data_IF_736224854371
#
_entry.id   IF_736224854371
#
_cell.length_a   1.000
_cell.length_b   1.000
_cell.length_c   1.000
_cell.angle_alpha   90.00
_cell.angle_beta   90.00
_cell.angle_gamma   90.00
#
_symmetry.space_group_name_H-M   'P 1'
#
loop_
_entity.id
_entity.type
_entity.pdbx_description
1 polymer ?
#
# COMPACT_ATOMS: atom_id res chain seq x y z
N UNK A 1 26.45 15.28 8.22
CA UNK A 1 25.31 14.27 9.10
C UNK A 1 23.90 14.84 8.49
N UNK A 2 23.27 16.22 8.71
CA UNK A 2 21.94 16.80 9.19
C UNK A 2 21.41 16.80 7.48
N UNK A 3 22.49 16.75 6.04
CA UNK A 3 21.91 16.85 5.09
C UNK A 3 21.76 15.69 4.67
N UNK A 4 22.21 14.29 5.00
CA UNK A 4 21.94 13.23 4.21
C UNK A 4 20.86 12.77 5.29
N UNK A 5 20.50 13.00 5.92
CA UNK A 5 18.96 12.69 6.68
C UNK A 5 17.92 13.40 6.22
N UNK A 6 18.02 14.94 5.66
CA UNK A 6 16.96 15.60 5.11
C UNK A 6 17.03 14.43 3.88
N UNK A 7 18.13 14.54 2.93
CA UNK A 7 17.67 14.30 1.64
C UNK A 7 16.91 12.80 1.34
N UNK A 8 17.44 11.66 2.99
CA UNK A 8 16.72 10.61 2.88
C UNK A 8 15.21 10.86 3.47
N UNK A 9 14.75 11.91 3.99
CA UNK A 9 13.43 12.10 4.41
C UNK A 9 12.79 12.65 2.72
N UNK A 10 13.41 13.76 2.05
CA UNK A 10 12.87 13.94 1.24
C UNK A 10 12.63 13.19 0.12
N UNK A 11 13.65 11.91 -0.13
CA UNK A 11 13.48 10.73 -1.00
C UNK A 11 12.35 10.30 -0.64
N UNK A 12 12.11 9.80 0.78
CA UNK A 12 11.21 8.79 1.54
C UNK A 12 9.74 9.31 0.95
N UNK A 13 9.86 10.83 0.95
CA UNK A 13 8.29 11.85 0.92
C UNK A 13 7.71 11.49 -0.84
N UNK A 14 8.96 11.51 -1.80
CA UNK A 14 8.64 10.99 -3.04
C UNK A 14 8.18 9.86 -3.09
N UNK A 15 9.14 9.25 -2.58
CA UNK A 15 8.77 7.13 -2.46
C UNK A 15 7.06 6.97 -2.27
N UNK A 16 6.79 7.76 -1.00
CA UNK A 16 5.40 7.29 -0.32
C UNK A 16 4.36 7.59 -1.59
N UNK A 17 4.39 8.97 -2.39
CA UNK A 17 3.64 9.01 -3.34
C UNK A 17 2.51 10.05 -2.63
N UNK A 18 1.25 10.01 -3.07
CA UNK A 18 0.19 10.70 -3.08
C UNK A 18 -0.50 9.98 -2.09
N UNK A 19 -1.46 10.52 -1.18
CA UNK A 19 -2.16 9.47 -0.43
C UNK A 19 -3.53 9.73 -0.94
N UNK A 20 -3.97 8.90 -1.38
CA UNK A 20 -5.24 7.94 -2.10
C UNK A 20 -6.89 7.95 -0.83
N UNK A 21 -7.67 8.31 -0.98
CA UNK A 21 -8.78 7.96 -0.13
C UNK A 21 -8.93 6.45 -0.63
N UNK A 22 -9.53 6.15 0.54
CA UNK A 22 -9.87 4.55 1.15
C UNK A 22 -11.74 4.76 1.14
N UNK A 23 -12.11 4.26 0.72
CA UNK A 23 -13.70 4.19 0.77
C UNK A 23 -14.32 5.38 0.16
N UNK A 24 -15.46 5.53 0.92
CA UNK A 24 -16.26 7.48 0.97
C UNK A 24 -15.89 8.39 2.07
N UNK A 25 -16.44 9.13 1.48
CA UNK A 25 -16.07 10.30 2.05
C UNK A 25 -16.14 10.30 3.42
N UNK A 26 -16.82 9.38 4.00
CA UNK A 26 -16.83 9.46 5.45
C UNK A 26 -16.39 8.24 6.11
N UNK A 27 -15.58 7.45 5.58
CA UNK A 27 -14.10 6.78 5.92
C UNK A 27 -13.03 7.49 6.59
N UNK A 28 -12.83 8.70 6.21
CA UNK A 28 -12.12 9.02 6.88
C UNK A 28 -10.52 8.36 6.83
N UNK A 29 -10.27 7.58 6.16
CA UNK A 29 -9.17 6.69 5.82
C UNK A 29 -8.42 7.14 4.47
N UNK A 30 -6.93 6.79 4.59
CA UNK A 30 -6.34 7.32 3.14
C UNK A 30 -5.11 5.90 2.89
N UNK A 31 -4.88 5.56 1.66
CA UNK A 31 -3.63 4.94 1.21
C UNK A 31 -2.38 5.73 0.98
N UNK A 32 -1.14 5.19 1.04
CA UNK A 32 -0.12 5.74 -0.09
C UNK A 32 -0.27 5.22 -1.18
N UNK A 33 0.05 5.64 -2.18
CA UNK A 33 0.20 5.38 -3.89
C UNK A 33 1.10 4.34 -3.24
N UNK A 34 2.35 4.24 -2.86
CA UNK A 34 3.06 3.41 -2.82
C UNK A 34 2.12 2.16 -2.41
N UNK A 35 1.93 1.83 -1.34
CA UNK A 35 1.01 0.67 -1.01
C UNK A 35 -0.09 0.23 -1.88
N UNK A 36 -0.79 1.15 -2.36
CA UNK A 36 -1.53 0.90 -3.51
C UNK A 36 -1.25 0.18 -4.74
N UNK A 37 -0.29 0.74 -5.27
CA UNK A 37 0.58 0.36 -6.38
C UNK A 37 1.09 -1.07 -6.13
N UNK A 38 1.77 -0.90 -5.36
CA UNK A 38 2.89 -2.54 -4.85
C UNK A 38 1.50 -3.35 -4.75
N UNK A 39 0.33 -3.10 -4.20
CA UNK A 39 -0.17 -4.24 -3.79
C UNK A 39 -1.52 -4.36 -5.11
N UNK A 40 -2.08 -3.54 -6.20
CA UNK A 40 -2.30 -3.70 -7.58
C UNK A 40 -0.92 -4.97 -8.60
N UNK A 41 0.10 -4.00 -7.89
CA UNK A 41 1.02 -4.94 -9.06
C UNK A 41 1.42 -6.87 -8.66
N UNK A 42 0.92 -7.01 -7.14
CA UNK A 42 0.82 -8.20 -7.37
C UNK A 42 -0.20 -8.75 -7.79
N UNK A 43 -1.17 -7.90 -7.68
CA UNK A 43 -2.17 -8.94 -8.86
C UNK A 43 -2.22 -8.39 -10.47
N UNK A 44 -1.34 -7.97 -11.30
CA UNK A 44 -1.09 -7.94 -12.16
C UNK A 44 0.31 -8.80 -12.52
N UNK A 45 0.73 -9.65 -11.80
CA UNK A 45 1.81 -10.22 -11.73
C UNK A 45 1.17 -11.91 -11.25
N UNK A 46 0.41 -11.80 -11.25
CA UNK A 46 -0.98 -13.07 -11.36
C UNK A 46 -1.10 -13.54 -12.87
N UNK A 47 -0.89 -12.88 -13.70
CA UNK A 47 -1.50 -12.99 -14.79
C UNK A 47 -0.48 -13.33 -16.12
N UNK A 48 -0.67 -14.52 -16.20
CA UNK A 48 1.06 -15.20 -17.29
C UNK A 48 1.35 -14.59 -18.38
N UNK A 49 2.50 -13.92 -18.47
CA UNK A 49 2.70 -13.35 -19.76
C UNK A 49 2.59 -11.74 -19.93
N UNK A 50 2.24 -11.36 -18.58
CA UNK A 50 2.27 -10.05 -18.47
C UNK A 50 3.39 -9.35 -17.57
N UNK A 51 4.21 -8.24 -17.56
CA UNK A 51 4.53 -7.42 -17.26
C UNK A 51 4.64 -5.81 -16.99
N UNK A 52 3.98 -5.50 -15.66
CA UNK A 52 3.68 -4.38 -15.67
C UNK A 52 4.74 -3.46 -15.14
N UNK A 53 4.83 -2.34 -16.07
CA UNK A 53 5.96 -1.51 -16.29
C UNK A 53 5.66 0.13 -15.44
N UNK A 54 4.86 0.24 -14.98
CA UNK A 54 4.48 1.34 -14.44
C UNK A 54 3.06 1.20 -14.51
N UNK A 55 2.64 1.81 -12.92
CA UNK A 55 0.96 2.01 -12.35
C UNK A 55 1.24 3.55 -11.64
N UNK A 56 -0.02 4.26 -12.13
CA UNK A 56 -0.47 5.26 -11.65
C UNK A 56 -1.71 5.29 -10.93
N UNK A 57 -2.09 6.29 -9.84
CA UNK A 57 -3.63 6.35 -9.77
C UNK A 57 -3.40 7.55 -8.98
N UNK A 58 -4.95 8.05 -9.93
CA UNK A 58 -5.32 9.49 -10.14
C UNK A 58 -6.80 9.49 -10.16
N UNK A 59 -7.18 10.81 -9.64
CA UNK A 59 -8.83 10.86 -9.56
C UNK A 59 -9.53 10.83 -11.24
N UNK A 60 -10.38 10.41 -10.97
CA UNK A 60 -10.95 10.52 -12.36
C UNK A 60 -11.65 11.57 -12.80
N UNK A 61 -11.07 12.67 -13.69
CA UNK A 61 -11.27 14.01 -14.34
C UNK A 61 -12.95 14.45 -14.52
N UNK A 62 -13.56 13.41 -14.47
CA UNK A 62 -15.59 14.08 -15.03
C UNK A 62 -16.21 13.81 -13.77
N UNK A 63 -15.29 12.84 -12.96
CA UNK A 63 -16.53 12.87 -11.74
C UNK A 63 -16.11 14.02 -10.37
N UNK A 64 -17.50 14.19 -9.68
CA UNK A 64 -17.59 14.95 -9.05
C UNK A 64 -16.74 14.45 -7.63
N UNK A 65 -15.70 15.54 -7.01
CA UNK A 65 -15.37 15.12 -5.92
C UNK A 65 -16.51 15.83 -4.21
N UNK A 66 -16.69 14.63 -3.44
CA UNK A 66 -17.10 14.74 -2.30
C UNK A 66 -16.44 15.11 -1.76
N UNK A 67 -17.15 16.26 -0.60
CA UNK A 67 -16.56 16.89 0.63
C UNK A 67 -16.27 15.22 2.00
N UNK A 68 -15.21 15.46 2.18
CA UNK A 68 -14.65 14.46 3.35
C UNK A 68 -14.53 14.71 4.75
N UNK A 69 -16.21 13.88 5.59
CA UNK A 69 -16.48 14.08 6.96
C UNK A 69 -15.17 13.93 8.01
N UNK A 70 -13.98 14.24 7.23
CA UNK A 70 -12.60 14.02 7.97
C UNK A 70 -11.89 14.96 7.38
N UNK A 71 -11.04 15.97 7.99
CA UNK A 71 -10.45 16.37 7.06
C UNK A 71 -9.41 16.34 6.90
N UNK A 72 -8.91 15.71 5.79
CA UNK A 72 -7.75 15.19 4.55
C UNK A 72 -6.43 15.60 5.21
N UNK A 73 -5.69 14.28 5.46
CA UNK A 73 -3.88 14.65 6.05
C UNK A 73 -3.53 15.67 4.73
N UNK A 74 -2.43 15.91 5.22
CA UNK A 74 -1.16 16.97 4.25
C UNK A 74 -1.22 16.09 2.89
N UNK A 75 -1.56 16.52 1.48
CA UNK A 75 -0.92 15.91 0.72
C UNK A 75 -1.78 14.80 0.18
N UNK A 76 -3.06 14.77 0.85
CA UNK A 76 -4.18 13.70 0.61
C UNK A 76 -5.49 14.07 -0.53
N UNK A 77 -5.82 13.13 -1.24
CA UNK A 77 -6.12 13.42 -2.67
C UNK A 77 -8.05 13.29 -1.75
N UNK A 78 -8.72 14.32 -2.02
CA UNK A 78 -9.89 14.46 -1.84
C UNK A 78 -10.73 13.22 -2.27
N UNK A 79 -11.67 12.75 -1.10
CA UNK A 79 -12.49 11.46 -1.63
C UNK A 79 -13.19 11.74 -2.95
N UNK A 80 -13.06 10.46 -3.78
CA UNK A 80 -13.86 11.02 -5.54
C UNK A 80 -13.64 9.38 -6.06
N UNK A 81 -14.00 9.16 -7.18
CA UNK A 81 -13.60 8.32 -7.85
C UNK A 81 -12.08 7.87 -8.60
N UNK A 82 -11.69 7.05 -8.63
CA UNK A 82 -10.17 7.20 -9.04
C UNK A 82 -9.97 6.26 -10.14
N UNK A 83 -8.97 6.73 -11.03
CA UNK A 83 -8.52 6.20 -12.29
C UNK A 83 -7.16 5.54 -12.32
N UNK A 84 -7.26 4.25 -12.42
CA UNK A 84 -5.86 3.73 -13.14
C UNK A 84 -5.40 3.80 -14.27
N UNK A 85 -3.96 4.19 -14.49
CA UNK A 85 -3.13 4.06 -15.63
C UNK A 85 -1.52 3.43 -15.97
N UNK A 86 -1.84 2.57 -16.48
CA UNK A 86 -0.83 1.12 -16.39
C UNK A 86 -0.15 0.88 -17.33
N UNK A 87 0.95 0.64 -17.54
CA UNK A 87 2.03 0.52 -19.23
C UNK A 87 2.33 -1.23 -18.80
N UNK A 88 2.59 -1.81 -19.56
CA UNK A 88 2.47 -3.28 -19.78
C UNK A 88 3.49 -3.60 -20.57
N UNK A 89 4.14 -4.77 -20.35
CA UNK A 89 4.16 -5.67 -21.92
C UNK A 89 3.51 -6.66 -21.47
N UNK A 90 3.54 -7.52 -22.98
CA UNK A 90 2.57 -8.75 -22.87
C UNK A 90 3.04 -9.73 -23.56
N UNK A 91 3.29 -11.08 -23.71
CA UNK A 91 3.56 -12.04 -24.21
C UNK A 91 3.12 -12.26 -25.47
N UNK A 92 3.30 -13.35 -26.85
CA UNK A 92 3.16 -13.50 -28.07
C UNK A 92 2.38 -14.72 -27.89
N UNK A 93 2.01 -15.62 -26.66
CA UNK A 93 1.15 -16.49 -26.04
C UNK A 93 -0.59 -16.94 -26.29
N UNK A 94 -0.71 -15.26 -26.11
CA UNK A 94 -2.24 -14.93 -26.29
C UNK A 94 -2.53 -13.96 -26.80
N UNK A 95 -3.80 -13.54 -27.41
CA UNK A 95 -4.64 -12.44 -28.21
C UNK A 95 -4.28 -11.14 -27.46
N UNK A 96 -3.37 -10.10 -27.51
CA UNK A 96 -3.60 -8.87 -26.75
C UNK A 96 -4.57 -8.27 -26.17
N UNK A 97 -5.76 -8.38 -26.76
CA UNK A 97 -7.30 -7.52 -26.35
C UNK A 97 -7.81 -8.68 -25.18
N UNK A 98 -7.67 -9.92 -25.18
CA UNK A 98 -7.78 -10.39 -24.06
C UNK A 98 -6.53 -10.14 -23.17
N UNK A 99 -5.36 -10.40 -22.98
CA UNK A 99 -4.78 -9.90 -21.97
C UNK A 99 -5.12 -8.66 -21.58
N UNK A 100 -5.49 -7.83 -21.89
CA UNK A 100 -5.20 -6.78 -21.59
C UNK A 100 -7.02 -6.48 -20.53
N UNK A 101 -8.00 -7.01 -21.25
CA UNK A 101 -9.21 -7.15 -20.86
C UNK A 101 -9.11 -7.98 -19.11
N UNK A 102 -8.42 -8.94 -19.18
CA UNK A 102 -7.80 -10.08 -17.83
C UNK A 102 -7.10 -8.86 -16.82
N UNK A 103 -6.27 -8.32 -17.40
CA UNK A 103 -5.43 -6.84 -16.96
C UNK A 103 -6.28 -5.87 -16.05
N UNK A 104 -7.34 -5.52 -16.54
CA UNK A 104 -8.26 -4.38 -16.55
C UNK A 104 -9.17 -4.75 -15.45
N UNK A 105 -9.42 -6.02 -15.23
CA UNK A 105 -10.40 -6.75 -14.75
C UNK A 105 -9.37 -7.10 -13.50
N UNK A 106 -8.37 -7.47 -13.55
CA UNK A 106 -7.68 -7.85 -12.29
C UNK A 106 -6.96 -6.59 -10.94
N UNK A 107 -7.05 -5.36 -11.84
CA UNK A 107 -6.58 -4.34 -11.35
C UNK A 107 -7.56 -3.65 -10.99
N UNK A 108 -8.68 -4.07 -11.29
CA UNK A 108 -10.03 -3.18 -10.86
C UNK A 108 -10.86 -3.99 -9.14
N UNK A 109 -10.51 -5.41 -9.54
CA UNK A 109 -11.30 -6.35 -8.96
C UNK A 109 -10.12 -6.10 -7.70
N UNK A 110 -8.62 -6.29 -7.96
CA UNK A 110 -8.02 -5.99 -6.58
C UNK A 110 -8.22 -4.61 -5.89
N UNK A 111 -8.23 -3.49 -6.78
CA UNK A 111 -8.51 -2.48 -6.43
C UNK A 111 -9.89 -2.34 -5.17
N UNK A 112 -10.73 -2.65 -5.63
CA UNK A 112 -11.81 -2.95 -4.82
C UNK A 112 -12.07 -3.59 -3.78
N UNK A 113 -11.65 -4.97 -4.08
CA UNK A 113 -11.86 -5.95 -3.14
C UNK A 113 -10.73 -6.34 -2.40
N UNK A 114 -9.38 -5.99 -3.15
CA UNK A 114 -8.15 -6.62 -1.60
C UNK A 114 -8.09 -4.77 -1.25
N UNK A 115 -8.15 -3.62 -1.48
CA UNK A 115 -7.68 -2.47 -0.92
C UNK A 115 -9.14 -1.57 -0.41
N UNK A 116 -10.35 -1.69 -1.26
CA UNK A 116 -11.22 -0.64 -0.60
C UNK A 116 -11.11 0.57 -1.56
N UNK A 117 -10.31 0.97 -2.43
CA UNK A 117 -10.31 1.72 -3.55
C UNK A 117 -11.79 1.79 -4.52
N UNK A 118 -12.10 3.40 -4.52
CA UNK A 118 -13.42 4.01 -5.30
C UNK A 118 -13.00 3.45 -7.14
N UNK A 119 -13.01 3.00 -7.41
CA UNK A 119 -12.24 2.93 -8.89
C UNK A 119 -13.20 2.66 -9.96
N UNK A 120 -13.16 3.42 -11.09
CA UNK A 120 -13.98 3.56 -12.05
C UNK A 120 -13.81 3.48 -13.50
N UNK A 121 -12.20 3.55 -13.44
CA UNK A 121 -11.57 3.14 -15.25
C UNK A 121 -9.76 2.93 -14.85
N UNK A 122 -9.52 1.70 -15.65
CA UNK A 122 -8.00 1.49 -16.05
C UNK A 122 -8.03 1.32 -16.75
N UNK A 123 -6.67 2.55 -17.57
CA UNK A 123 -6.21 2.99 -18.76
C UNK A 123 -5.41 2.00 -18.51
N UNK A 124 -4.93 1.07 -20.05
CA UNK A 124 -3.78 0.19 -19.87
C UNK A 124 -3.39 0.67 -21.48
N UNK A 125 -2.37 0.69 -21.31
CA UNK A 125 -1.30 0.97 -22.48
C UNK A 125 0.20 -0.09 -22.97
N UNK A 126 -0.24 -0.62 -23.72
CA UNK A 126 1.01 -1.88 -24.10
C UNK A 126 2.06 -0.99 -24.79
N UNK A 127 3.52 -1.68 -24.22
CA UNK A 127 5.03 -0.65 -24.34
C UNK A 127 5.98 -1.59 -25.17
N UNK A 128 5.46 -2.63 -25.01
CA UNK A 128 6.24 -3.82 -25.41
C UNK A 128 5.67 -5.54 -25.91
N UNK A 129 5.98 -6.10 -26.59
CA UNK A 129 5.33 -7.49 -26.78
C UNK A 129 6.30 -8.20 -27.15
N UNK A 130 6.71 -9.35 -25.94
CA UNK A 130 7.56 -10.46 -25.94
C UNK A 130 7.24 -11.92 -26.31
N UNK A 131 8.07 -12.61 -27.05
CA UNK A 131 8.51 -14.37 -27.18
C UNK A 131 8.17 -14.60 -25.54
N UNK A 132 7.42 -15.62 -25.62
CA UNK A 132 7.32 -17.07 -24.28
C UNK A 132 9.10 -17.66 -24.74
N UNK A 133 9.84 -17.41 -23.54
CA UNK A 133 10.61 -18.26 -24.09
C UNK A 133 10.56 -19.83 -24.27
N UNK A 134 10.59 -20.38 -25.22
CA UNK A 134 9.84 -21.72 -25.30
C UNK A 134 11.37 -22.17 -24.51
N UNK A 135 10.83 -22.98 -23.19
CA UNK A 135 11.43 -24.07 -22.49
C UNK A 135 11.35 -25.21 -23.56
N UNK A 136 12.17 -25.14 -25.10
CA UNK A 136 12.41 -26.10 -26.26
C UNK A 136 13.07 -27.48 -25.72
N UNK A 137 12.55 -28.50 -26.19
CA UNK A 137 12.87 -30.12 -26.17
C UNK A 137 14.15 -29.56 -26.93
N UNK A 138 15.57 -29.83 -25.85
CA UNK A 138 16.77 -30.06 -26.20
C UNK A 138 16.89 -30.77 -27.35
N UNK A 139 17.03 -30.70 -28.43
CA UNK A 139 17.86 -32.03 -29.12
C UNK A 139 18.83 -32.75 -28.57
N UNK A 140 18.24 -33.66 -28.86
CA UNK A 140 19.31 -34.59 -28.16
C UNK A 140 20.34 -35.05 -28.78
N UNK A 141 21.47 -34.21 -29.47
CA UNK A 141 22.59 -35.06 -29.81
C UNK A 141 23.81 -35.88 -28.77
N UNK A 142 23.61 -36.47 -28.88
CA UNK A 142 24.41 -37.92 -28.38
C UNK A 142 26.11 -37.12 -28.79
N UNK A 143 26.80 -36.83 -27.86
CA UNK A 143 28.70 -36.82 -27.82
C UNK A 143 28.98 -36.93 -26.38
N UNK A 144 29.68 -38.31 -26.77
CA UNK A 144 30.45 -39.27 -25.39
C UNK A 144 31.30 -38.11 -24.54
N UNK A 145 31.48 -38.85 -23.63
CA UNK A 145 32.97 -39.05 -22.50
C UNK A 145 33.87 -37.57 -22.61
N UNK A 146 33.79 -37.70 -20.74
CA UNK A 146 35.00 -37.62 -19.73
C UNK A 146 34.74 -37.49 -18.48
N UNK A 147 34.61 -38.37 -17.84
CA UNK A 147 35.03 -37.89 -16.20
C UNK A 147 35.93 -37.66 -16.30
N UNK A 148 36.56 -36.30 -14.70
CA UNK A 148 36.53 -36.71 -13.72
C UNK A 148 36.14 -36.50 -12.66
N UNK A 149 36.25 -36.83 -11.55
CA UNK A 149 35.33 -36.65 -9.85
C UNK A 149 36.01 -35.63 -8.97
N UNK A 150 35.66 -35.80 -8.07
CA UNK A 150 34.80 -34.60 -6.96
C UNK A 150 35.55 -33.72 -5.89
N UNK A 151 35.10 -32.48 -6.21
CA UNK A 151 35.46 -31.67 -4.91
C UNK A 151 34.44 -30.98 -4.84
N UNK A 152 34.00 -31.44 -3.09
CA UNK A 152 33.01 -31.27 -2.40
C UNK A 152 32.69 -29.89 -1.43
N UNK A 153 31.63 -29.06 -1.69
CA UNK A 153 31.43 -27.72 -1.34
C UNK A 153 31.03 -27.59 0.33
N UNK A 154 31.96 -26.56 0.33
CA UNK A 154 31.07 -25.91 2.16
C UNK A 154 30.18 -24.57 1.97
N UNK A 155 28.93 -25.07 2.26
CA UNK A 155 28.39 -23.60 3.08
C UNK A 155 27.04 -23.34 2.11
N UNK A 156 26.44 -24.21 2.47
CA UNK A 156 24.65 -23.76 2.54
C UNK A 156 25.06 -23.17 4.04
N UNK A 157 24.20 -21.98 3.64
CA UNK A 157 23.55 -21.32 4.24
C UNK A 157 23.70 -19.25 4.78
N UNK A 158 22.76 -19.19 3.96
CA UNK A 158 21.92 -17.51 4.57
C UNK A 158 20.88 -17.19 3.70
N UNK A 159 20.03 -18.06 3.24
CA UNK A 159 18.52 -17.41 2.87
C UNK A 159 17.98 -17.45 3.57
N UNK A 160 17.29 -16.22 3.88
CA UNK A 160 16.32 -16.30 4.57
C UNK A 160 16.22 -15.50 5.92
N UNK A 161 15.53 -14.27 5.96
CA UNK A 161 15.57 -13.64 7.12
C UNK A 161 15.91 -12.03 7.21
N UNK A 162 15.16 -11.23 5.74
CA UNK A 162 14.77 -10.20 5.83
C UNK A 162 13.50 -10.04 6.80
N UNK A 163 14.14 -10.28 8.32
CA UNK A 163 12.97 -9.91 9.31
C UNK A 163 12.46 -8.51 9.49
N UNK A 164 11.22 -8.37 9.22
CA UNK A 164 10.91 -6.90 9.57
C UNK A 164 11.51 -6.61 10.43
N UNK A 165 12.01 -5.54 10.70
CA UNK A 165 12.71 -4.85 11.86
C UNK A 165 11.60 -3.99 13.00
N UNK A 166 11.48 -4.57 14.33
CA UNK A 166 10.72 -4.18 15.24
C UNK A 166 11.21 -3.00 14.95
N UNK A 167 9.77 -1.67 15.04
CA UNK A 167 9.39 -0.53 14.83
C UNK A 167 10.01 0.43 16.28
N UNK A 168 10.85 0.63 15.65
CA UNK A 168 11.46 1.45 17.16
C UNK A 168 11.25 2.76 16.95
N UNK A 169 10.02 2.90 18.09
CA UNK A 169 9.09 3.53 18.12
C UNK A 169 7.85 3.81 19.20
N UNK A 170 7.27 2.48 19.53
CA UNK A 170 6.15 2.59 20.77
C UNK A 170 7.22 3.36 22.23
N UNK A 171 8.10 3.14 22.38
CA UNK A 171 8.65 3.18 23.40
C UNK A 171 8.91 4.80 23.97
N UNK A 172 8.78 6.04 23.68
CA UNK A 172 8.50 7.50 23.62
C UNK A 172 7.17 8.23 23.98
N UNK A 173 5.86 7.36 23.74
CA UNK A 173 4.64 7.92 23.79
C UNK A 173 4.11 7.85 25.08
N UNK A 174 3.85 8.92 25.81
CA UNK A 174 3.73 9.10 27.39
C UNK A 174 1.96 9.65 27.05
N UNK A 175 1.08 9.22 28.26
CA UNK A 175 0.01 9.74 27.98
C UNK A 175 -1.32 9.17 27.43
N UNK A 176 -1.82 10.09 27.16
CA UNK A 176 -3.32 9.81 26.15
C UNK A 176 -3.16 9.55 25.12
N UNK A 177 -1.95 10.09 24.37
CA UNK A 177 -1.54 9.18 22.73
C UNK A 177 -1.21 8.10 23.18
N UNK A 178 -0.24 7.64 23.92
CA UNK A 178 0.04 5.78 24.39
C UNK A 178 -1.55 5.13 24.04
N UNK A 179 -2.40 5.85 24.96
CA UNK A 179 -3.59 4.69 24.83
C UNK A 179 -4.54 4.93 23.68
N UNK A 180 -4.21 5.54 22.85
CA UNK A 180 -4.50 5.88 21.54
C UNK A 180 -3.86 4.77 20.28
N UNK A 181 -2.34 4.91 20.68
CA UNK A 181 -1.68 3.67 20.39
C UNK A 181 -1.89 2.19 20.43
N UNK A 182 -1.91 2.20 22.01
CA UNK A 182 -2.27 0.97 22.21
C UNK A 182 -3.98 0.53 21.66
N UNK A 183 -4.94 1.28 21.93
CA UNK A 183 -5.86 0.92 21.17
C UNK A 183 -6.11 0.94 19.25
N UNK A 184 -5.39 1.62 18.69
CA UNK A 184 -5.08 1.42 17.32
C UNK A 184 -4.06 -0.13 16.79
N UNK A 185 -3.53 -0.47 17.90
CA UNK A 185 -2.25 -1.94 17.74
C UNK A 185 -3.24 -2.84 18.40
N UNK A 186 -4.36 -2.76 19.61
CA UNK A 186 -5.38 -3.56 19.56
C UNK A 186 -6.36 -4.51 18.45
N UNK A 187 -6.53 -3.07 17.36
CA UNK A 187 -7.34 -3.74 16.45
C UNK A 187 -6.95 -5.07 15.28
N UNK A 188 -7.21 -5.90 15.32
CA UNK A 188 -7.00 -7.31 14.31
C UNK A 188 -6.97 -6.64 13.07
N UNK A 189 -5.90 -6.96 12.38
CA UNK A 189 -5.40 -6.66 11.14
C UNK A 189 -4.24 -5.24 11.47
N UNK A 190 -4.34 -4.94 12.43
CA UNK A 190 -2.75 -3.70 12.32
C UNK A 190 -1.64 -4.55 12.60
N UNK A 191 -0.79 -4.34 11.70
CA UNK A 191 0.57 -5.07 11.67
C UNK A 191 1.75 -4.60 12.47
N UNK A 192 1.11 -3.48 12.47
CA UNK A 192 2.08 -2.05 13.42
C UNK A 192 1.47 -0.39 13.29
N UNK A 193 1.90 0.26 14.05
CA UNK A 193 2.24 1.69 13.61
C UNK A 193 3.34 2.09 12.95
N UNK A 194 3.42 3.18 11.87
CA UNK A 194 4.24 3.52 11.35
C UNK A 194 4.72 4.95 11.68
N UNK A 195 5.86 5.07 11.05
CA UNK A 195 6.18 6.45 11.13
C UNK A 195 6.34 7.50 9.88
N UNK A 196 5.89 8.37 9.01
CA UNK A 196 5.29 9.03 7.46
C UNK A 196 6.85 10.15 8.36
N UNK A 197 7.76 10.07 7.66
CA UNK A 197 8.89 11.08 7.26
C UNK A 197 9.57 11.24 9.02
N UNK A 198 9.11 11.17 9.76
CA UNK A 198 9.69 11.71 11.02
C UNK A 198 8.36 11.78 12.24
N UNK A 199 7.35 11.96 11.51
CA UNK A 199 6.26 12.44 12.06
C UNK A 199 6.04 11.53 13.41
N UNK A 200 5.07 11.44 14.46
CA UNK A 200 4.40 10.69 15.24
C UNK A 200 3.63 9.61 14.85
N UNK A 201 3.30 8.41 14.85
CA UNK A 201 2.69 7.79 14.25
C UNK A 201 1.12 7.80 14.53
N UNK A 202 0.92 8.63 15.93
CA UNK A 202 -0.43 8.83 16.25
C UNK A 202 0.13 10.68 17.01
N UNK A 203 -1.08 11.09 16.60
CA UNK A 203 -0.73 12.56 16.46
C UNK A 203 -2.27 12.80 17.23
N UNK A 204 -2.40 13.87 17.75
CA UNK A 204 -3.35 13.90 18.80
C UNK A 204 -3.36 15.86 18.87
N UNK A 205 -4.71 16.45 18.34
CA UNK A 205 -4.71 18.28 18.50
C UNK A 205 -6.22 18.49 18.72
N UNK A 206 -6.43 18.73 19.83
CA UNK A 206 -7.41 19.72 20.28
C UNK A 206 -7.56 21.17 19.74
N UNK A 207 -8.91 21.06 19.27
CA UNK A 207 -9.21 22.71 18.73
C UNK A 207 -10.09 23.17 19.84
N UNK A 208 -9.59 24.70 19.87
CA UNK A 208 -10.56 25.22 20.19
C UNK A 208 -12.13 25.74 19.71
N UNK A 209 -11.87 26.19 18.96
CA UNK A 209 -13.25 26.74 17.98
C UNK A 209 -13.12 26.42 16.52
N UNK A 210 -14.59 25.59 16.03
CA UNK A 210 -14.88 25.15 17.25
C UNK A 210 -14.56 24.13 17.95
N UNK A 211 -14.97 23.69 19.19
CA UNK A 211 -13.85 22.81 20.45
C UNK A 211 -14.40 21.16 19.71
N UNK A 212 -13.10 20.55 19.63
CA UNK A 212 -13.03 19.02 19.20
C UNK A 212 -11.70 18.75 19.27
N UNK A 213 -11.71 17.34 18.79
CA UNK A 213 -10.15 16.90 19.26
C UNK A 213 -10.22 16.13 17.59
N UNK A 214 -8.95 16.31 17.10
CA UNK A 214 -8.77 15.66 15.79
C UNK A 214 -7.39 14.39 16.20
N UNK A 215 -7.36 13.08 16.14
CA UNK A 215 -6.50 12.28 16.21
C UNK A 215 -6.22 11.70 14.54
N UNK A 216 -4.84 11.22 14.54
CA UNK A 216 -4.31 11.08 13.03
C UNK A 216 -3.43 9.90 13.53
N UNK A 217 -3.87 8.43 12.83
CA UNK A 217 -3.27 7.65 12.99
C UNK A 217 -2.33 7.02 12.11
N UNK A 218 -0.96 6.52 11.38
CA UNK A 218 0.15 5.97 10.96
C UNK A 218 -0.28 4.42 10.92
N UNK A 219 -0.28 3.31 10.08
CA UNK A 219 -0.60 1.78 10.36
C UNK A 219 0.09 1.73 8.96
N UNK A 220 0.71 -0.34 9.22
CA UNK A 220 0.89 -1.14 8.34
C UNK A 220 -0.47 -2.18 8.26
N UNK A 221 -0.75 -2.31 7.35
CA UNK A 221 -2.09 -3.80 7.46
C UNK A 221 -1.33 -5.24 6.99
N UNK A 222 -1.50 -5.88 7.86
CA UNK A 222 -1.17 -7.26 8.18
C UNK A 222 -1.97 -8.01 6.89
N UNK A 223 -1.15 -9.12 6.76
CA UNK A 223 -1.63 -10.23 5.61
C UNK A 223 -2.96 -10.60 5.17
N UNK A 224 -3.65 -10.93 4.44
CA UNK A 224 -5.16 -11.46 4.38
C UNK A 224 -6.12 -10.38 5.26
N UNK A 225 -5.88 -9.38 5.23
CA UNK A 225 -6.76 -8.33 5.95
C UNK A 225 -6.85 -7.40 4.82
N UNK A 226 -8.24 -6.68 4.88
CA UNK A 226 -9.00 -5.83 3.72
C UNK A 226 -8.66 -4.50 4.62
N UNK A 227 -7.74 -3.53 4.16
CA UNK A 227 -7.30 -2.50 4.59
C UNK A 227 -8.33 -0.96 5.30
N UNK A 228 -9.59 -1.13 3.87
CA UNK A 228 -10.48 -0.47 4.34
C UNK A 228 -11.42 -0.68 5.97
N UNK A 229 -11.34 -2.49 5.88
CA UNK A 229 -12.03 -2.58 7.26
C UNK A 229 -11.38 -2.40 8.09
N UNK A 230 -10.12 -2.58 8.59
CA UNK A 230 -8.72 -2.45 9.21
C UNK A 230 -8.71 -0.48 9.51
N UNK A 231 -8.92 0.12 8.93
CA UNK A 231 -9.20 1.56 8.84
C UNK A 231 -10.35 2.09 9.58
N UNK A 232 -11.74 1.42 9.34
CA UNK A 232 -12.56 1.56 9.91
C UNK A 232 -13.15 1.46 11.47
N UNK A 233 -12.19 -0.03 11.75
CA UNK A 233 -12.17 -0.94 13.03
C UNK A 233 -10.78 0.25 13.85
N UNK A 234 -9.92 0.25 13.58
CA UNK A 234 -9.16 1.52 14.37
C UNK A 234 -9.85 2.70 14.33
N UNK A 235 -10.42 3.22 13.14
CA UNK A 235 -11.19 4.67 13.55
C UNK A 235 -12.15 4.22 14.76
N UNK A 236 -13.18 3.26 14.59
CA UNK A 236 -13.58 3.36 15.88
C UNK A 236 -13.26 3.33 16.86
N UNK A 237 -12.30 2.15 17.63
CA UNK A 237 -11.62 2.16 18.82
C UNK A 237 -10.57 3.27 18.85
N UNK A 238 -10.22 3.85 18.18
CA UNK A 238 -9.14 5.21 18.65
C UNK A 238 -10.37 6.45 19.10
N UNK A 239 -11.58 6.67 18.40
CA UNK A 239 -12.55 7.41 18.32
C UNK A 239 -13.47 7.94 19.63
N UNK A 240 -13.24 6.06 20.24
CA UNK A 240 -13.50 5.80 21.63
C UNK A 240 -13.06 6.05 22.49
N UNK A 241 -11.54 5.24 22.41
CA UNK A 241 -10.48 5.78 23.15
C UNK A 241 -10.24 7.30 23.89
N UNK A 242 -10.31 8.09 22.43
CA UNK A 242 -9.85 9.78 22.92
C UNK A 242 -11.54 10.48 23.56
N UNK A 243 -12.37 9.63 23.31
CA UNK A 243 -13.88 10.71 23.39
C UNK A 243 -13.76 10.84 25.53
N UNK A 244 -13.21 9.94 25.87
CA UNK A 244 -12.81 9.95 27.06
C UNK A 244 -13.02 11.55 28.20
N UNK A 245 -11.93 12.28 27.64
CA UNK A 245 -11.55 13.75 27.75
C UNK A 245 -11.35 14.73 26.76
N UNK A 246 -12.06 14.83 25.52
CA UNK A 246 -11.98 15.29 24.04
C UNK A 246 -12.77 16.65 24.98
N UNK A 247 -12.66 17.59 24.28
CA UNK A 247 -13.22 18.81 24.49
C UNK A 247 -14.38 19.06 23.71
N UNK A 248 -14.91 17.97 22.38
CA UNK A 248 -16.01 18.12 21.43
C UNK A 248 -15.13 16.97 20.99
N UNK A 249 -16.27 17.17 19.41
CA UNK A 249 -16.59 15.70 18.82
C UNK A 249 -14.89 15.10 18.55
N UNK A 250 -14.44 13.74 18.32
CA UNK A 250 -13.75 13.51 18.05
C UNK A 250 -13.94 13.24 16.07
N UNK A 251 -12.57 13.44 15.78
CA UNK A 251 -12.42 13.03 14.34
C UNK A 251 -11.20 12.70 14.25
N UNK A 252 -11.20 11.79 13.73
CA UNK A 252 -10.22 9.93 13.81
C UNK A 252 -9.33 9.96 11.78
N UNK A 253 -8.36 10.45 11.74
CA UNK A 253 -7.86 10.18 10.20
C UNK A 253 -7.04 9.09 9.89
N UNK A 254 -7.41 8.05 8.83
CA UNK A 254 -6.16 7.28 9.64
C UNK A 254 -5.42 7.13 8.17
N UNK A 255 -4.25 6.74 8.01
CA UNK A 255 -3.37 6.36 6.99
C UNK A 255 -2.59 5.26 7.18
N UNK A 256 -2.82 4.64 6.14
CA UNK A 256 -2.53 3.52 5.46
C UNK A 256 -0.99 3.38 4.71
N UNK A 257 0.11 3.40 5.32
CA UNK A 257 1.48 3.08 4.89
C UNK A 257 2.24 2.10 3.98
N UNK A 258 1.62 0.81 4.34
CA UNK A 258 2.16 -0.52 3.96
C UNK A 258 0.96 -1.25 4.24
N UNK A 259 0.51 -2.32 3.22
CA UNK A 259 0.26 -3.39 3.15
C UNK A 259 1.08 -4.59 2.77
N UNK A 260 0.94 -5.80 4.60
CA UNK A 260 2.18 -6.59 4.07
C UNK A 260 1.30 -7.54 3.01
N UNK A 261 2.76 -8.45 2.10
CA UNK A 261 2.12 -9.53 1.36
C UNK A 261 1.34 -10.78 2.19
#
# INVERSE_FOLDING_TARGET
MKTEAWTQAVRRRLDLGRLLPLGGPADGAWITEQAATQALGRAADEIPGVRLESLRIGPEPLEPVSEPAVRPPASAMPPGPLRIDAAFSASLGQPLPETADQLRSALLDAAARRLGLVTVTADLRVTDLHEVPQTGTKPRTAARSMTPAPQDPPGAAAAAARGSLPVAGAGSLRGPVRDLADAATGVPGVAGLTTVLGSRPVRMEDQADPPGRRVEVHLSVAPKHHPLEVARAVRAAVAHAAASDAPGPVTVAVLITETAA
#
